data_IF_153325659577
#
_entry.id   IF_153325659577
#
_cell.length_a   1.000
_cell.length_b   1.000
_cell.length_c   1.000
_cell.angle_alpha   90.00
_cell.angle_beta   90.00
_cell.angle_gamma   90.00
#
_symmetry.space_group_name_H-M   'P 1'
#
loop_
_entity.id
_entity.type
_entity.pdbx_description
1 polymer ?
#
# COMPACT_ATOMS: atom_id res chain seq x y z
N UNK A 1 24.05 -0.94 24.74
CA UNK A 1 23.93 -1.84 25.53
C UNK A 1 23.00 -2.92 24.73
N UNK A 2 23.77 -4.00 24.21
CA UNK A 2 22.62 -5.10 23.36
C UNK A 2 22.05 -6.00 24.54
N UNK A 3 21.23 -5.86 25.18
CA UNK A 3 20.84 -7.14 25.92
C UNK A 3 20.35 -8.49 24.82
N UNK A 4 20.81 -9.74 25.58
CA UNK A 4 21.02 -10.85 24.55
C UNK A 4 18.84 -11.69 25.25
N UNK A 5 18.49 -10.97 25.74
CA UNK A 5 17.09 -11.66 25.80
C UNK A 5 15.98 -11.13 25.29
N UNK A 6 16.68 -10.21 24.03
CA UNK A 6 15.81 -9.60 23.03
C UNK A 6 14.83 -10.29 21.94
N UNK A 7 15.05 -12.01 22.17
CA UNK A 7 14.15 -12.60 20.90
C UNK A 7 12.91 -12.49 20.95
N UNK A 8 11.74 -12.47 21.79
CA UNK A 8 10.49 -12.92 21.98
C UNK A 8 9.67 -11.48 22.03
N UNK A 9 10.78 -10.48 22.90
CA UNK A 9 9.52 -9.36 23.10
C UNK A 9 10.33 -8.23 21.21
N UNK A 10 11.51 -8.65 20.61
CA UNK A 10 11.48 -8.35 19.46
C UNK A 10 10.54 -8.99 18.19
N UNK A 11 10.08 -10.11 18.38
CA UNK A 11 8.93 -10.65 17.75
C UNK A 11 7.70 -10.40 18.05
N UNK A 12 7.22 -10.11 19.34
CA UNK A 12 6.23 -9.95 19.56
C UNK A 12 5.79 -8.13 19.05
N UNK A 13 6.90 -7.62 19.18
CA UNK A 13 6.69 -5.92 18.81
C UNK A 13 6.53 -5.87 17.14
N UNK A 14 7.53 -6.71 16.72
CA UNK A 14 7.45 -6.60 15.19
C UNK A 14 6.03 -6.96 14.84
N UNK A 15 5.31 -8.37 15.49
CA UNK A 15 3.70 -9.19 15.37
C UNK A 15 2.95 -7.62 15.70
N UNK A 16 3.18 -7.08 16.71
CA UNK A 16 2.19 -5.87 17.05
C UNK A 16 2.15 -4.34 15.86
N UNK A 17 3.28 -4.61 15.81
CA UNK A 17 3.47 -3.45 14.11
C UNK A 17 2.84 -3.78 13.10
N UNK A 18 3.16 -5.22 12.60
CA UNK A 18 2.48 -5.79 11.51
C UNK A 18 1.03 -5.46 11.74
N UNK A 19 0.43 -6.37 12.89
CA UNK A 19 -1.46 -6.41 13.22
C UNK A 19 -1.74 -5.21 12.95
N UNK A 20 -0.46 -3.77 13.67
CA UNK A 20 -1.15 -2.50 13.71
C UNK A 20 -1.37 -2.22 12.29
N UNK A 21 -0.54 -2.18 11.08
CA UNK A 21 -0.35 -1.55 9.99
C UNK A 21 -1.28 -2.74 9.16
N UNK A 22 -1.48 -3.57 8.98
CA UNK A 22 -2.49 -4.52 8.25
C UNK A 22 -4.20 -4.08 8.63
N UNK A 23 -4.09 -3.79 10.22
CA UNK A 23 -5.74 -3.22 10.36
C UNK A 23 -5.98 -1.96 10.05
N UNK A 24 -4.80 -0.56 10.26
CA UNK A 24 -4.77 0.49 9.88
C UNK A 24 -4.75 1.32 8.39
N UNK A 25 -3.54 0.74 8.03
CA UNK A 25 -2.77 0.88 6.53
C UNK A 25 -3.39 0.05 5.71
N UNK A 26 -2.78 -1.08 5.87
CA UNK A 26 -2.97 -2.47 4.57
C UNK A 26 -4.69 -2.65 4.12
N UNK A 27 -5.20 -3.19 5.06
CA UNK A 27 -6.96 -3.88 5.44
C UNK A 27 -7.90 -2.54 4.65
N UNK A 28 -7.44 -1.33 5.38
CA UNK A 28 -8.08 -0.08 5.00
C UNK A 28 -8.04 0.67 3.79
N UNK A 29 -7.00 0.47 3.53
CA UNK A 29 -6.45 0.94 1.94
C UNK A 29 -6.70 0.37 1.10
N UNK A 30 -6.47 -1.27 1.18
CA UNK A 30 -6.61 -1.90 0.09
C UNK A 30 -8.32 -2.05 -0.06
N UNK A 31 -9.61 -1.86 0.80
CA UNK A 31 -10.45 -1.88 0.92
C UNK A 31 -11.33 -0.66 0.47
N UNK A 32 -10.65 0.47 0.44
CA UNK A 32 -10.84 1.66 -0.08
C UNK A 32 -10.82 1.53 -1.89
N UNK A 33 -9.13 1.08 -2.04
CA UNK A 33 -8.81 1.02 -3.37
C UNK A 33 -9.25 0.32 -4.34
N UNK A 34 -9.14 -1.36 -3.84
CA UNK A 34 -9.48 -2.56 -4.21
C UNK A 34 -11.00 -2.97 -4.03
N UNK A 35 -11.56 -2.60 -2.67
CA UNK A 35 -12.96 -3.43 -2.33
C UNK A 35 -13.82 -2.11 -3.30
N UNK A 36 -13.89 -0.62 -2.61
CA UNK A 36 -14.63 -0.11 -3.16
C UNK A 36 -14.36 1.03 -4.63
N UNK A 37 -12.97 1.47 -4.34
CA UNK A 37 -13.17 2.27 -5.69
C UNK A 37 -12.90 1.20 -7.25
N UNK A 38 -12.19 0.51 -7.02
CA UNK A 38 -12.11 -0.48 -8.25
C UNK A 38 -13.32 -0.75 -8.82
N UNK A 39 -14.00 -1.51 -7.72
CA UNK A 39 -15.01 -2.24 -8.23
C UNK A 39 -16.26 -1.31 -8.98
N UNK A 40 -16.29 -0.21 -8.60
CA UNK A 40 -17.08 1.05 -8.94
C UNK A 40 -16.34 1.55 -9.95
N UNK A 41 -15.03 2.08 -10.63
CA UNK A 41 -14.67 1.91 -11.92
C UNK A 41 -14.78 0.96 -12.48
N UNK A 42 -14.80 -0.28 -12.66
CA UNK A 42 -15.16 -1.80 -13.77
C UNK A 42 -16.59 -1.33 -13.61
N UNK A 43 -17.49 -0.57 -13.60
CA UNK A 43 -18.81 -0.31 -14.09
C UNK A 43 -19.10 0.59 -14.86
N UNK A 44 -17.74 1.65 -15.22
CA UNK A 44 -18.26 2.24 -16.30
C UNK A 44 -16.97 2.56 -17.22
N UNK A 45 -15.76 1.71 -16.54
CA UNK A 45 -14.29 1.59 -17.55
C UNK A 45 -14.30 0.03 -17.78
N UNK A 46 -13.37 -0.26 -18.70
CA UNK A 46 -12.72 -1.56 -18.55
C UNK A 46 -11.64 -1.29 -18.02
N UNK A 47 -11.50 -2.85 -17.34
CA UNK A 47 -10.37 -3.06 -16.38
C UNK A 47 -9.03 -2.88 -16.39
N UNK A 48 -8.54 -2.20 -17.49
CA UNK A 48 -6.82 -1.89 -18.03
C UNK A 48 -6.99 -0.47 -17.04
N UNK A 49 -8.17 0.08 -17.73
CA UNK A 49 -8.50 1.64 -17.07
C UNK A 49 -8.49 1.91 -15.79
N UNK A 50 -9.59 1.24 -15.31
CA UNK A 50 -9.74 0.94 -14.01
C UNK A 50 -8.53 0.50 -12.67
N UNK A 51 -7.75 -0.40 -13.45
CA UNK A 51 -6.54 -1.11 -12.62
C UNK A 51 -5.50 0.54 -12.50
N UNK A 52 -5.32 1.03 -13.97
CA UNK A 52 -4.48 2.50 -13.64
C UNK A 52 -5.15 3.60 -13.33
N UNK A 53 -6.15 3.89 -12.97
CA UNK A 53 -7.31 5.30 -12.60
C UNK A 53 -7.54 4.48 -10.95
N UNK A 54 -7.29 3.76 -10.44
CA UNK A 54 -7.17 3.17 -8.89
C UNK A 54 -5.49 3.11 -8.28
N UNK A 55 -4.86 2.45 -9.28
CA UNK A 55 -3.31 3.24 -8.98
C UNK A 55 -2.78 4.62 -8.79
N UNK A 56 -3.16 5.40 -9.75
CA UNK A 56 -3.15 6.75 -9.74
C UNK A 56 -3.81 7.29 -8.21
N UNK A 57 -4.68 7.03 -8.29
CA UNK A 57 -5.39 7.17 -7.05
C UNK A 57 -4.94 6.88 -5.60
N UNK A 58 -4.53 5.56 -5.44
CA UNK A 58 -3.81 5.40 -4.60
C UNK A 58 -2.34 5.99 -4.29
N UNK A 59 -1.74 6.19 -5.80
CA UNK A 59 -0.43 6.79 -5.50
C UNK A 59 -0.88 8.24 -5.04
N UNK A 60 -1.72 9.23 -5.76
CA UNK A 60 -1.96 10.48 -5.20
C UNK A 60 -2.44 10.68 -3.67
N UNK A 61 -2.81 9.67 -2.75
CA UNK A 61 -3.26 9.93 -1.61
C UNK A 61 -1.81 9.16 -0.81
N UNK A 62 -0.59 8.99 -1.17
CA UNK A 62 0.59 9.27 -0.57
C UNK A 62 1.25 9.84 -0.62
N UNK A 63 0.83 11.24 -1.72
CA UNK A 63 1.72 12.26 -2.16
C UNK A 63 2.58 13.20 -1.17
N UNK A 64 1.34 13.31 0.00
CA UNK A 64 1.60 13.85 1.18
C UNK A 64 3.10 13.35 2.08
N UNK A 65 2.87 11.85 1.95
CA UNK A 65 4.05 11.52 2.59
C UNK A 65 5.26 11.62 1.82
N UNK A 66 5.48 11.44 0.09
CA UNK A 66 6.33 11.43 -0.40
C UNK A 66 6.76 12.61 -0.43
N UNK A 67 5.80 13.84 -0.38
CA UNK A 67 6.45 15.38 -0.27
C UNK A 67 7.45 15.60 1.21
N UNK A 68 7.07 14.87 2.61
CA UNK A 68 7.70 14.42 3.28
C UNK A 68 8.65 14.21 3.20
N UNK A 69 9.27 12.78 2.77
CA UNK A 69 10.44 11.92 2.49
C UNK A 69 11.19 12.86 1.67
N UNK A 70 10.93 13.03 0.77
CA UNK A 70 11.34 14.49 -0.37
C UNK A 70 11.94 15.37 0.13
N UNK A 71 11.83 15.78 1.13
CA UNK A 71 12.47 16.84 2.22
C UNK A 71 11.36 18.56 1.28
N UNK A 72 10.20 18.06 1.05
CA UNK A 72 10.04 19.20 0.01
C UNK A 72 10.22 19.70 -1.20
N UNK A 73 10.80 18.77 -1.91
CA UNK A 73 11.09 18.67 -3.35
C UNK A 73 9.94 17.94 -3.88
N UNK A 74 8.72 18.86 -4.38
CA UNK A 74 7.80 18.53 -5.24
C UNK A 74 8.02 17.11 -6.53
N UNK A 75 9.17 17.85 -6.85
CA UNK A 75 9.59 17.03 -8.75
C UNK A 75 9.90 16.17 -8.16
N UNK A 76 10.61 15.40 -7.08
CA UNK A 76 11.27 14.21 -6.56
C UNK A 76 9.74 13.14 -5.92
N UNK A 77 9.01 14.43 -5.11
CA UNK A 77 7.42 13.53 -5.08
C UNK A 77 6.91 12.79 -5.76
N UNK A 78 6.63 14.20 -6.70
CA UNK A 78 5.72 13.47 -8.19
C UNK A 78 6.56 12.18 -8.52
N UNK A 79 7.37 11.93 -8.98
CA UNK A 79 8.51 10.99 -9.76
C UNK A 79 8.45 10.02 -8.76
N UNK A 80 8.43 10.13 -7.05
CA UNK A 80 7.96 8.65 -6.40
C UNK A 80 6.64 8.46 -6.20
N UNK A 81 5.56 9.13 -6.27
CA UNK A 81 4.08 9.08 -6.26
C UNK A 81 3.78 7.82 -7.87
N UNK A 82 4.15 8.53 -8.93
CA UNK A 82 4.06 7.84 -9.98
C UNK A 82 5.08 6.67 -10.52
N UNK A 83 6.41 6.66 -10.08
CA UNK A 83 6.88 5.65 -10.72
C UNK A 83 6.95 4.41 -9.71
N UNK A 84 6.73 4.47 -7.66
CA UNK A 84 6.70 3.90 -6.84
C UNK A 84 5.42 3.43 -6.65
N UNK A 85 4.56 4.53 -6.02
CA UNK A 85 3.31 4.14 -4.98
C UNK A 85 2.38 4.24 -6.10
N UNK A 86 2.26 4.59 -7.18
CA UNK A 86 1.10 4.15 -8.04
C UNK A 86 1.41 2.86 -8.80
N UNK A 87 2.80 2.30 -8.98
CA UNK A 87 3.33 1.20 -9.48
C UNK A 87 2.90 -0.02 -8.88
N UNK A 88 3.16 0.23 -7.29
CA UNK A 88 2.80 -0.45 -6.36
C UNK A 88 1.18 -0.88 -6.46
N UNK A 89 0.33 0.67 -6.03
CA UNK A 89 -1.18 0.17 -6.08
C UNK A 89 -1.64 -0.31 -7.20
N UNK A 90 -0.71 -0.83 -8.47
CA UNK A 90 -1.60 -1.09 -9.58
C UNK A 90 -1.13 -3.10 -9.71
N UNK A 91 0.10 -3.30 -8.75
CA UNK A 91 0.40 -4.64 -8.48
C UNK A 91 -0.26 -4.80 -7.36
N UNK A 92 -0.43 -4.66 -6.52
CA UNK A 92 -2.36 -4.69 -5.48
C UNK A 92 -3.40 -4.94 -6.58
N UNK A 93 -3.77 -3.74 -6.27
CA UNK A 93 -5.61 -4.01 -7.79
C UNK A 93 -5.11 -5.24 -8.82
N UNK A 94 -4.03 -5.84 -9.30
CA UNK A 94 -3.92 -7.04 -10.12
C UNK A 94 -3.96 -7.98 -9.48
N UNK A 95 -3.73 -8.12 -8.15
CA UNK A 95 -3.53 -9.68 -7.40
C UNK A 95 -4.77 -9.29 -6.90
N UNK A 96 -5.57 -8.78 -6.42
CA UNK A 96 -7.05 -8.38 -5.95
C UNK A 96 -7.85 -9.20 -6.93
N UNK A 97 -8.03 -8.33 -7.80
CA UNK A 97 -8.51 -9.10 -9.28
C UNK A 97 -8.40 -10.50 -9.31
N UNK A 98 -7.08 -11.01 -9.57
CA UNK A 98 -6.66 -12.10 -10.05
C UNK A 98 -7.06 -13.29 -9.07
N UNK A 99 -7.25 -12.91 -7.79
CA UNK A 99 -7.26 -13.25 -6.71
C UNK A 99 -8.62 -13.77 -6.03
N UNK A 100 -9.87 -12.22 -6.85
CA UNK A 100 -10.71 -12.43 -6.65
C UNK A 100 -10.90 -12.06 -4.95
N UNK A 101 -9.99 -11.54 -4.07
CA UNK A 101 -9.79 -11.53 -2.61
C UNK A 101 -8.41 -9.76 -2.23
N UNK A 102 -9.27 -9.30 -1.45
CA UNK A 102 -8.12 -8.04 -0.87
C UNK A 102 -7.16 -8.87 0.05
N UNK A 103 -7.63 -10.28 0.78
CA UNK A 103 -6.80 -10.17 1.29
C UNK A 103 -5.48 -10.66 1.31
N UNK A 104 -5.23 -11.31 -0.18
CA UNK A 104 -3.74 -11.43 -0.74
C UNK A 104 -3.20 -10.26 -0.83
N UNK A 105 -4.05 -8.69 -1.09
CA UNK A 105 -3.08 -7.69 -1.56
C UNK A 105 -3.03 -6.88 -0.12
N UNK A 106 -4.01 -7.34 0.93
CA UNK A 106 -3.58 -6.38 2.21
C UNK A 106 -2.51 -7.07 2.87
N UNK A 107 -1.76 -8.60 3.20
CA UNK A 107 -1.22 -9.14 3.47
C UNK A 107 -0.06 -8.54 2.75
N UNK A 108 -0.08 -8.73 1.69
CA UNK A 108 1.66 -8.07 0.66
C UNK A 108 1.65 -6.69 1.18
N UNK A 109 0.67 -5.54 1.01
CA UNK A 109 0.21 -4.11 1.27
C UNK A 109 1.40 -4.10 2.85
N UNK A 110 0.52 -5.16 3.75
CA UNK A 110 0.93 -5.04 4.86
C UNK A 110 2.93 -5.40 5.55
N UNK A 111 2.98 -6.50 4.53
CA UNK A 111 4.52 -6.80 4.50
C UNK A 111 5.62 -5.44 3.94
N UNK A 112 5.37 -5.02 2.86
CA UNK A 112 5.49 -3.89 2.45
C UNK A 112 5.77 -3.03 3.37
N UNK A 113 5.01 -2.58 4.13
CA UNK A 113 4.92 -1.27 4.85
C UNK A 113 6.24 -1.91 6.29
N UNK A 114 6.01 -2.87 6.41
CA UNK A 114 6.79 -3.70 7.54
C UNK A 114 8.44 -3.51 7.13
N UNK A 115 8.55 -3.57 5.80
CA UNK A 115 9.86 -3.45 4.94
C UNK A 115 10.29 -2.54 4.81
N UNK A 116 9.66 -1.12 4.38
CA UNK A 116 9.50 0.12 4.54
C UNK A 116 10.33 0.09 2.95
N UNK A 117 9.63 -0.68 2.22
CA UNK A 117 9.49 -0.80 0.31
C UNK A 117 8.70 0.41 -0.12
N UNK A 118 7.96 0.44 0.58
CA UNK A 118 6.81 1.81 0.62
C UNK A 118 6.49 2.81 1.69
#
# INVERSE_FOLDING_TARGET
>A
MIDAVTGKTRIANTLGLVARNVFQNGFSEEFLFRGALLSRLRVFVRLEWALLAQAFAFGAWHYGTDVRSAGGNLLVAIAFMITVQSVFGYALGFLAVRTRSIAGSSAFHALADATSII
#
